data_IF_883809207645
#
_entry.id   IF_883809207645
#
_cell.length_a   1.000
_cell.length_b   1.000
_cell.length_c   1.000
_cell.angle_alpha   90.00
_cell.angle_beta   90.00
_cell.angle_gamma   90.00
#
_symmetry.space_group_name_H-M   'P 1'
#
loop_
_entity.id
_entity.type
_entity.pdbx_description
1 polymer ?
2 polymer ?
3 water ?
#
# COMPACT_ATOMS: atom_id res chain seq x y z
N UNK A 1 9.65 -4.20 -0.72
CA UNK A 1 10.67 -3.14 -0.45
C UNK A 1 11.94 -3.42 -1.25
N UNK A 2 12.51 -2.38 -1.85
CA UNK A 2 13.72 -2.54 -2.64
C UNK A 2 14.96 -1.94 -1.98
N UNK A 3 16.08 -2.67 -2.04
CA UNK A 3 17.33 -2.22 -1.47
C UNK A 3 17.32 -2.21 0.05
N UNK A 4 16.48 -3.06 0.64
CA UNK A 4 16.40 -3.10 2.09
C UNK A 4 16.94 -4.37 2.68
N UNK A 5 16.69 -4.57 3.97
CA UNK A 5 17.16 -5.76 4.66
C UNK A 5 16.05 -6.38 5.53
N UNK A 6 16.20 -7.67 5.80
CA UNK A 6 15.22 -8.40 6.60
C UNK A 6 15.04 -7.76 7.97
N UNK A 7 13.78 -7.67 8.39
CA UNK A 7 13.47 -7.08 9.69
C UNK A 7 13.43 -8.18 10.72
N UNK A 8 13.58 -7.79 11.98
CA UNK A 8 13.56 -8.75 13.07
C UNK A 8 12.16 -8.79 13.65
N UNK A 9 11.80 -9.93 14.22
CA UNK A 9 10.49 -10.09 14.82
C UNK A 9 10.26 -9.02 15.89
N UNK A 10 9.04 -8.50 15.96
CA UNK A 10 8.74 -7.50 16.95
C UNK A 10 9.32 -6.12 16.68
N UNK A 11 10.04 -5.98 15.56
CA UNK A 11 10.66 -4.70 15.22
C UNK A 11 9.63 -3.60 14.86
N UNK A 12 8.62 -3.94 14.05
CA UNK A 12 7.59 -2.97 13.64
C UNK A 12 6.21 -3.46 14.05
N UNK A 13 5.90 -3.37 15.34
CA UNK A 13 4.64 -3.79 15.96
C UNK A 13 3.36 -3.30 15.29
N UNK A 14 3.42 -2.13 14.64
CA UNK A 14 2.22 -1.60 14.01
C UNK A 14 1.94 -2.09 12.59
N UNK A 15 2.95 -2.69 11.97
CA UNK A 15 2.83 -3.19 10.61
C UNK A 15 1.99 -4.45 10.51
N UNK A 16 0.98 -4.44 9.64
CA UNK A 16 0.16 -5.64 9.46
C UNK A 16 0.18 -6.05 8.00
N UNK A 17 -0.40 -7.20 7.70
CA UNK A 17 -0.45 -7.67 6.33
C UNK A 17 -1.92 -7.89 5.98
N UNK A 18 -2.40 -7.26 4.92
CA UNK A 18 -3.78 -7.42 4.51
C UNK A 18 -3.89 -8.52 3.45
N UNK A 19 -4.69 -9.53 3.75
CA UNK A 19 -4.88 -10.62 2.80
C UNK A 19 -6.26 -10.58 2.22
N UNK A 20 -6.39 -11.12 1.03
CA UNK A 20 -7.69 -11.21 0.40
C UNK A 20 -7.90 -12.72 0.23
N UNK A 21 -9.14 -13.17 0.30
CA UNK A 21 -9.40 -14.61 0.12
C UNK A 21 -9.95 -14.91 -1.26
N UNK A 22 -10.18 -13.87 -2.05
CA UNK A 22 -10.70 -14.07 -3.40
C UNK A 22 -9.76 -13.53 -4.46
N UNK A 23 -9.51 -14.33 -5.50
CA UNK A 23 -10.11 -15.66 -5.64
C UNK A 23 -9.49 -16.66 -4.65
N UNK A 24 -8.28 -16.37 -4.18
CA UNK A 24 -7.56 -17.21 -3.22
C UNK A 24 -6.82 -16.34 -2.21
N UNK A 25 -6.33 -16.95 -1.12
CA UNK A 25 -5.62 -16.21 -0.07
C UNK A 25 -4.22 -15.76 -0.48
N UNK A 26 -3.96 -14.47 -0.33
CA UNK A 26 -2.66 -13.89 -0.69
C UNK A 26 -2.53 -12.46 -0.18
N UNK A 27 -1.30 -12.04 0.06
CA UNK A 27 -1.00 -10.70 0.53
C UNK A 27 -1.46 -9.68 -0.51
N UNK A 28 -2.30 -8.74 -0.08
CA UNK A 28 -2.84 -7.71 -0.97
C UNK A 28 -2.15 -6.38 -0.74
N UNK A 29 -2.04 -6.01 0.54
CA UNK A 29 -1.41 -4.74 0.92
C UNK A 29 -0.88 -4.73 2.34
N UNK A 30 -0.21 -3.64 2.67
CA UNK A 30 0.30 -3.46 4.01
C UNK A 30 -0.67 -2.56 4.72
N UNK A 31 -0.43 -2.28 5.99
CA UNK A 31 -1.32 -1.41 6.75
C UNK A 31 -0.75 -1.14 8.12
N UNK A 32 -1.19 -0.07 8.78
CA UNK A 32 -0.69 0.26 10.11
C UNK A 32 -1.77 0.28 11.17
N UNK A 33 -1.46 -0.29 12.33
CA UNK A 33 -2.40 -0.30 13.45
C UNK A 33 -2.31 1.06 14.10
N UNK A 34 -3.40 1.82 14.11
CA UNK A 34 -3.38 3.12 14.76
C UNK A 34 -4.32 3.12 15.95
N UNK A 35 -5.20 2.11 15.98
CA UNK A 35 -6.15 1.98 17.08
C UNK A 35 -6.37 0.49 17.32
N UNK A 36 -6.89 0.12 18.50
CA UNK A 36 -7.10 -1.28 18.83
C UNK A 36 -8.14 -1.96 17.96
N UNK A 37 -8.69 -1.20 17.02
CA UNK A 37 -9.72 -1.74 16.14
C UNK A 37 -9.63 -0.98 14.80
N UNK A 38 -8.52 -0.24 14.63
CA UNK A 38 -8.33 0.58 13.45
C UNK A 38 -7.00 0.40 12.71
N UNK A 39 -7.11 0.09 11.43
CA UNK A 39 -5.93 -0.09 10.56
C UNK A 39 -5.97 1.02 9.51
N UNK A 40 -4.90 1.82 9.45
CA UNK A 40 -4.83 2.88 8.46
C UNK A 40 -4.08 2.30 7.28
N UNK A 41 -4.66 2.42 6.10
CA UNK A 41 -4.02 1.88 4.90
C UNK A 41 -4.37 2.74 3.66
N UNK A 42 -4.08 2.23 2.47
CA UNK A 42 -4.34 2.97 1.25
C UNK A 42 -5.71 2.61 0.67
N UNK A 43 -6.37 3.63 0.08
CA UNK A 43 -7.69 3.45 -0.53
C UNK A 43 -7.64 2.59 -1.77
N UNK A 44 -6.61 2.77 -2.60
CA UNK A 44 -6.50 2.00 -3.84
C UNK A 44 -6.27 0.53 -3.61
N UNK A 45 -5.97 0.16 -2.36
CA UNK A 45 -5.70 -1.24 -2.05
C UNK A 45 -6.97 -2.05 -2.24
N UNK A 46 -8.11 -1.37 -2.14
CA UNK A 46 -9.37 -2.10 -2.26
C UNK A 46 -10.02 -1.94 -3.61
N UNK A 47 -9.17 -1.77 -4.62
CA UNK A 47 -9.65 -1.62 -5.96
C UNK A 47 -10.39 -2.88 -6.35
N UNK A 48 -11.67 -2.72 -6.60
CA UNK A 48 -12.45 -3.85 -7.02
C UNK A 48 -13.16 -4.57 -5.90
N UNK A 49 -12.58 -4.52 -4.70
CA UNK A 49 -13.14 -5.16 -3.53
C UNK A 49 -14.55 -4.65 -3.26
N UNK A 50 -15.53 -5.54 -3.38
CA UNK A 50 -16.93 -5.16 -3.17
C UNK A 50 -17.35 -5.28 -1.70
N UNK A 51 -16.88 -6.34 -1.04
CA UNK A 51 -17.22 -6.56 0.36
C UNK A 51 -16.01 -6.82 1.24
N UNK A 52 -16.03 -6.31 2.47
CA UNK A 52 -14.92 -6.50 3.41
C UNK A 52 -14.87 -7.91 3.95
N UNK A 53 -15.80 -8.75 3.49
CA UNK A 53 -15.86 -10.13 3.94
C UNK A 53 -14.70 -10.98 3.44
N UNK A 54 -14.09 -10.57 2.34
CA UNK A 54 -12.97 -11.33 1.79
C UNK A 54 -11.64 -10.87 2.37
N UNK A 55 -11.70 -9.92 3.30
CA UNK A 55 -10.49 -9.37 3.90
C UNK A 55 -10.01 -10.04 5.19
N UNK A 56 -8.69 -10.08 5.36
CA UNK A 56 -8.06 -10.63 6.53
C UNK A 56 -6.85 -9.80 6.93
N UNK A 57 -6.83 -9.38 8.19
CA UNK A 57 -5.74 -8.57 8.73
C UNK A 57 -4.92 -9.41 9.70
N UNK A 58 -3.64 -9.59 9.39
CA UNK A 58 -2.76 -10.36 10.26
C UNK A 58 -1.73 -9.50 10.99
N UNK A 59 -1.87 -9.42 12.31
CA UNK A 59 -0.96 -8.64 13.13
C UNK A 59 0.18 -9.51 13.61
N UNK A 60 1.17 -8.89 14.24
CA UNK A 60 2.31 -9.63 14.74
C UNK A 60 2.79 -10.69 13.76
N UNK A 61 3.26 -10.26 12.60
CA UNK A 61 3.75 -11.19 11.59
C UNK A 61 5.13 -10.76 11.10
N UNK A 62 5.97 -11.75 10.84
CA UNK A 62 7.32 -11.48 10.35
C UNK A 62 7.52 -12.20 9.02
N UNK A 63 7.08 -13.45 8.96
CA UNK A 63 7.22 -14.26 7.75
C UNK A 63 5.85 -14.70 7.23
N UNK A 64 5.56 -14.35 5.98
CA UNK A 64 4.27 -14.70 5.38
C UNK A 64 3.99 -16.19 5.57
N UNK A 65 5.06 -16.97 5.64
CA UNK A 65 4.95 -18.42 5.84
C UNK A 65 4.17 -18.76 7.11
N UNK A 66 4.23 -17.87 8.09
CA UNK A 66 3.56 -18.08 9.36
C UNK A 66 2.04 -18.15 9.22
N UNK A 67 1.52 -17.65 8.11
CA UNK A 67 0.07 -17.68 7.92
C UNK A 67 -0.37 -19.07 7.45
N UNK A 68 -1.36 -19.63 8.16
CA UNK A 68 -1.90 -20.95 7.83
C UNK A 68 -3.41 -20.92 8.02
N UNK A 69 -4.05 -22.07 7.86
CA UNK A 69 -5.51 -22.16 8.00
C UNK A 69 -5.96 -21.92 9.44
N UNK A 70 -5.11 -22.35 10.38
CA UNK A 70 -5.40 -22.22 11.80
C UNK A 70 -5.00 -20.85 12.34
N UNK A 71 -4.07 -20.19 11.66
CA UNK A 71 -3.58 -18.86 12.07
C UNK A 71 -4.72 -17.85 12.30
N UNK A 72 -4.68 -17.21 13.45
CA UNK A 72 -5.70 -16.23 13.82
C UNK A 72 -5.50 -14.94 13.05
N UNK A 73 -6.60 -14.26 12.76
CA UNK A 73 -6.56 -12.99 12.04
C UNK A 73 -7.74 -12.13 12.48
N UNK A 74 -7.78 -10.90 11.98
CA UNK A 74 -8.88 -10.00 12.32
C UNK A 74 -9.72 -9.78 11.09
N UNK A 75 -11.02 -9.97 11.24
CA UNK A 75 -11.91 -9.76 10.12
C UNK A 75 -12.20 -8.29 10.00
N UNK A 76 -12.52 -7.82 8.81
CA UNK A 76 -12.83 -6.41 8.63
C UNK A 76 -14.33 -6.22 8.64
N UNK A 77 -14.79 -5.26 9.43
CA UNK A 77 -16.20 -4.99 9.53
C UNK A 77 -16.63 -3.89 8.57
N UNK A 78 -15.71 -2.98 8.26
CA UNK A 78 -16.04 -1.89 7.36
C UNK A 78 -14.81 -1.22 6.75
N UNK A 79 -14.91 -0.91 5.47
CA UNK A 79 -13.85 -0.26 4.73
C UNK A 79 -14.25 1.21 4.57
N UNK A 80 -13.52 2.10 5.21
CA UNK A 80 -13.82 3.51 5.14
C UNK A 80 -12.82 4.19 4.22
N UNK A 81 -13.32 4.69 3.10
CA UNK A 81 -12.45 5.36 2.14
C UNK A 81 -12.80 6.84 2.07
N UNK A 82 -11.77 7.68 2.04
CA UNK A 82 -11.97 9.12 1.98
C UNK A 82 -12.95 9.50 0.87
N UNK A 83 -13.93 10.33 1.19
CA UNK A 83 -14.95 10.74 0.22
C UNK A 83 -14.43 11.53 -0.96
N UNK A 84 -13.18 11.96 -0.92
CA UNK A 84 -12.62 12.72 -2.03
C UNK A 84 -11.65 11.92 -2.90
N UNK A 85 -11.42 10.67 -2.51
CA UNK A 85 -10.54 9.79 -3.27
C UNK A 85 -11.09 9.50 -4.66
N UNK A 86 -10.21 9.59 -5.64
CA UNK A 86 -10.60 9.34 -7.01
C UNK A 86 -9.51 8.51 -7.67
N UNK A 87 -8.28 8.98 -7.54
CA UNK A 87 -7.12 8.33 -8.13
C UNK A 87 -5.87 8.55 -7.28
N UNK A 88 -5.27 7.46 -6.82
CA UNK A 88 -4.08 7.51 -5.98
C UNK A 88 -3.10 8.60 -6.39
N UNK A 89 -2.90 8.74 -7.70
CA UNK A 89 -1.98 9.74 -8.24
C UNK A 89 -2.38 11.16 -7.88
N UNK A 90 -3.69 11.40 -7.88
CA UNK A 90 -4.21 12.73 -7.56
C UNK A 90 -4.18 13.02 -6.07
N UNK A 91 -4.14 11.98 -5.25
CA UNK A 91 -4.11 12.19 -3.81
C UNK A 91 -5.27 11.54 -3.10
N UNK A 92 -5.49 11.92 -1.85
CA UNK A 92 -6.57 11.39 -1.02
C UNK A 92 -6.58 9.88 -0.93
N UNK A 93 -5.45 9.27 -1.24
CA UNK A 93 -5.33 7.82 -1.23
C UNK A 93 -5.16 7.32 0.19
N UNK A 94 -6.24 7.32 0.95
CA UNK A 94 -6.20 6.89 2.33
C UNK A 94 -7.48 6.15 2.70
N UNK A 95 -7.36 5.13 3.55
CA UNK A 95 -8.53 4.36 3.96
C UNK A 95 -8.36 3.78 5.35
N UNK A 96 -9.48 3.63 6.04
CA UNK A 96 -9.48 3.06 7.38
C UNK A 96 -10.18 1.72 7.33
N UNK A 97 -9.59 0.73 7.97
CA UNK A 97 -10.19 -0.58 8.03
C UNK A 97 -10.63 -0.75 9.47
N UNK A 98 -11.92 -0.93 9.68
CA UNK A 98 -12.45 -1.13 11.04
C UNK A 98 -12.62 -2.62 11.29
N UNK A 99 -11.78 -3.16 12.17
CA UNK A 99 -11.81 -4.58 12.51
C UNK A 99 -13.08 -4.94 13.29
N UNK A 100 -13.46 -6.21 13.23
CA UNK A 100 -14.64 -6.69 13.92
C UNK A 100 -14.45 -6.76 15.44
N UNK A 101 -13.24 -7.09 15.86
CA UNK A 101 -12.93 -7.16 17.28
C UNK A 101 -11.72 -6.26 17.56
N UNK A 102 -11.40 -6.08 18.84
CA UNK A 102 -10.27 -5.25 19.23
C UNK A 102 -8.99 -6.06 19.34
N UNK A 103 -7.87 -5.37 19.21
CA UNK A 103 -6.55 -5.98 19.29
C UNK A 103 -6.02 -5.83 20.71
N UNK A 104 -5.26 -6.81 21.15
CA UNK A 104 -4.66 -6.75 22.47
C UNK A 104 -3.21 -6.37 22.27
N UNK A 105 -2.89 -5.11 22.53
CA UNK A 105 -1.53 -4.66 22.34
C UNK A 105 -0.53 -5.57 23.07
N UNK A 106 0.53 -5.94 22.36
CA UNK A 106 1.57 -6.77 22.91
C UNK A 106 2.86 -6.34 22.22
N UNK A 107 3.99 -6.89 22.64
CA UNK A 107 5.26 -6.53 22.04
C UNK A 107 5.34 -6.78 20.54
N UNK A 108 4.40 -7.56 20.02
CA UNK A 108 4.37 -7.90 18.59
C UNK A 108 3.30 -7.14 17.80
N UNK A 109 2.49 -6.35 18.48
CA UNK A 109 1.45 -5.61 17.81
C UNK A 109 0.95 -4.47 18.67
N UNK A 110 1.33 -3.25 18.28
CA UNK A 110 0.94 -2.06 19.03
C UNK A 110 0.54 -0.97 18.08
N UNK A 111 -0.05 0.11 18.62
CA UNK A 111 -0.46 1.22 17.78
C UNK A 111 0.69 2.19 17.56
N UNK A 112 0.75 2.78 16.38
CA UNK A 112 1.78 3.76 16.09
C UNK A 112 1.13 5.14 16.19
N UNK A 113 1.79 6.06 16.86
CA UNK A 113 1.24 7.40 17.01
C UNK A 113 1.08 8.17 15.71
N UNK A 114 0.02 8.97 15.66
CA UNK A 114 -0.22 9.81 14.50
C UNK A 114 0.54 11.11 14.66
N UNK A 115 0.86 11.78 13.55
CA UNK A 115 1.58 13.06 13.58
C UNK A 115 0.56 14.09 14.07
N UNK A 116 1.03 15.26 14.46
CA UNK A 116 0.12 16.29 14.92
C UNK A 116 0.55 17.62 14.33
N UNK A 117 -0.43 18.43 13.94
CA UNK A 117 -0.13 19.73 13.37
C UNK A 117 0.40 20.61 14.50
N UNK A 118 0.21 20.14 15.74
CA UNK A 118 0.65 20.88 16.92
C UNK A 118 2.07 20.56 17.35
N UNK A 119 2.77 19.73 16.59
CA UNK A 119 4.14 19.38 16.93
C UNK A 119 5.10 20.52 16.59
N UNK A 120 6.22 20.57 17.30
CA UNK A 120 7.19 21.63 17.12
C UNK A 120 8.52 21.16 16.52
N UNK A 121 9.07 22.02 15.65
CA UNK A 121 10.35 21.77 15.00
C UNK A 121 10.46 20.33 14.52
N UNK A 122 9.43 19.84 13.85
CA UNK A 122 9.41 18.49 13.34
C UNK A 122 10.35 18.32 12.15
N UNK A 123 11.38 17.51 12.34
CA UNK A 123 12.33 17.23 11.28
C UNK A 123 12.60 15.73 11.25
N UNK A 124 11.95 15.05 10.32
CA UNK A 124 12.13 13.62 10.21
C UNK A 124 13.42 13.32 9.47
N UNK A 125 14.33 12.65 10.15
CA UNK A 125 15.63 12.29 9.60
C UNK A 125 15.94 10.82 9.88
N UNK A 126 14.95 10.10 10.41
CA UNK A 126 15.12 8.69 10.73
C UNK A 126 13.91 7.90 10.24
N UNK A 127 13.61 8.00 8.95
CA UNK A 127 12.44 7.34 8.37
C UNK A 127 12.68 5.94 7.80
N UNK A 128 11.65 5.11 7.93
CA UNK A 128 11.72 3.75 7.43
C UNK A 128 10.42 3.31 6.76
N UNK A 129 10.56 2.59 5.64
CA UNK A 129 9.43 2.05 4.90
C UNK A 129 9.54 0.53 5.07
N UNK A 130 8.41 -0.10 5.37
CA UNK A 130 8.39 -1.53 5.60
C UNK A 130 7.30 -2.21 4.80
N UNK A 131 7.48 -3.50 4.54
CA UNK A 131 6.49 -4.24 3.78
C UNK A 131 7.04 -5.52 3.18
N UNK A 132 6.14 -6.34 2.63
CA UNK A 132 6.52 -7.60 2.00
C UNK A 132 6.47 -7.44 0.47
N UNK A 133 6.59 -6.20 0.01
CA UNK A 133 6.54 -5.97 -1.41
C UNK A 133 7.64 -6.65 -2.21
N UNK A 134 7.71 -6.30 -3.49
CA UNK A 134 8.70 -6.83 -4.42
C UNK A 134 10.07 -6.23 -4.07
N UNK A 135 11.13 -6.91 -4.48
CA UNK A 135 12.49 -6.42 -4.26
C UNK A 135 13.07 -5.86 -5.56
N UNK A 136 12.24 -5.83 -6.60
CA UNK A 136 12.64 -5.33 -7.91
C UNK A 136 11.48 -5.44 -8.88
N UNK A 137 11.20 -4.35 -9.58
CA UNK A 137 10.12 -4.32 -10.57
C UNK A 137 9.95 -5.71 -11.18
N UNK A 138 8.74 -6.25 -11.15
CA UNK A 138 8.49 -7.57 -11.71
C UNK A 138 9.09 -8.67 -10.81
N UNK A 139 8.70 -8.70 -9.54
CA UNK A 139 9.22 -9.71 -8.62
C UNK A 139 8.06 -10.48 -7.97
N UNK A 140 8.23 -10.82 -6.69
CA UNK A 140 7.19 -11.53 -5.96
C UNK A 140 7.20 -11.18 -4.47
N UNK A 141 6.05 -11.36 -3.82
CA UNK A 141 5.92 -11.06 -2.40
C UNK A 141 7.00 -11.78 -1.59
N UNK A 142 7.61 -11.07 -0.66
CA UNK A 142 8.64 -11.63 0.19
C UNK A 142 8.04 -12.33 1.41
N UNK A 143 8.77 -13.28 1.97
CA UNK A 143 8.30 -14.01 3.14
C UNK A 143 8.56 -13.21 4.41
N UNK A 144 9.74 -12.62 4.49
CA UNK A 144 10.15 -11.83 5.65
C UNK A 144 10.01 -10.32 5.47
N UNK A 145 9.29 -9.69 6.40
CA UNK A 145 9.08 -8.25 6.36
C UNK A 145 10.38 -7.56 6.09
N UNK A 146 10.39 -6.72 5.06
CA UNK A 146 11.59 -5.98 4.65
C UNK A 146 11.53 -4.53 5.11
N UNK A 147 12.68 -3.98 5.48
CA UNK A 147 12.75 -2.59 5.91
C UNK A 147 13.84 -1.87 5.14
N UNK A 148 13.75 -0.55 5.08
CA UNK A 148 14.75 0.23 4.36
C UNK A 148 14.73 1.67 4.82
N UNK A 149 15.90 2.19 5.16
CA UNK A 149 15.98 3.58 5.60
C UNK A 149 15.98 4.45 4.37
N UNK A 150 15.06 5.40 4.35
CA UNK A 150 14.92 6.28 3.21
C UNK A 150 14.72 7.72 3.65
N UNK A 151 15.48 8.64 3.06
CA UNK A 151 15.41 10.06 3.38
C UNK A 151 14.23 10.80 2.74
N UNK A 152 13.58 11.66 3.50
CA UNK A 152 12.46 12.43 2.97
C UNK A 152 13.00 13.46 2.00
N UNK A 153 12.26 13.71 0.93
CA UNK A 153 12.66 14.73 -0.06
C UNK A 153 11.53 15.74 -0.05
N UNK A 154 11.91 17.02 -0.06
CA UNK A 154 10.93 18.11 -0.04
C UNK A 154 9.89 17.94 -1.14
N UNK A 155 8.74 18.60 -0.99
CA UNK A 155 7.70 18.53 -2.00
C UNK A 155 8.13 19.19 -3.30
N UNK A 156 8.89 20.28 -3.17
CA UNK A 156 9.37 21.01 -4.33
C UNK A 156 10.28 20.12 -5.16
N UNK A 157 11.29 19.57 -4.50
CA UNK A 157 12.25 18.70 -5.13
C UNK A 157 11.56 17.53 -5.82
N UNK A 158 10.52 17.00 -5.18
CA UNK A 158 9.76 15.87 -5.71
C UNK A 158 8.92 16.27 -6.90
N UNK A 159 8.35 17.49 -6.83
CA UNK A 159 7.52 17.99 -7.91
C UNK A 159 8.33 18.02 -9.21
N UNK A 160 9.64 18.18 -9.08
CA UNK A 160 10.57 18.23 -10.21
C UNK A 160 10.85 16.84 -10.76
N UNK A 161 10.81 15.84 -9.90
CA UNK A 161 11.07 14.46 -10.33
C UNK A 161 9.84 13.91 -11.04
N UNK A 162 8.67 14.44 -10.69
CA UNK A 162 7.41 14.00 -11.30
C UNK A 162 6.75 15.12 -12.10
N UNK A 163 7.23 15.30 -13.32
CA UNK A 163 6.72 16.32 -14.22
C UNK A 163 5.44 15.83 -14.90
N UNK A 164 5.04 14.61 -14.56
CA UNK A 164 3.83 14.05 -15.12
C UNK A 164 2.67 14.23 -14.18
N UNK A 165 2.96 14.27 -12.87
CA UNK A 165 1.91 14.43 -11.89
C UNK A 165 2.01 15.71 -11.08
N UNK A 166 0.95 15.96 -10.30
CA UNK A 166 0.86 17.13 -9.44
C UNK A 166 1.06 16.71 -7.97
N UNK A 167 2.31 16.70 -7.52
CA UNK A 167 2.64 16.34 -6.14
C UNK A 167 2.05 17.41 -5.23
N UNK A 168 0.88 17.14 -4.65
CA UNK A 168 0.25 18.14 -3.78
C UNK A 168 0.87 18.16 -2.38
N UNK A 169 0.38 19.07 -1.54
CA UNK A 169 0.90 19.20 -0.17
C UNK A 169 0.39 18.04 0.70
N UNK A 170 -0.64 17.35 0.22
CA UNK A 170 -1.22 16.22 0.92
C UNK A 170 -0.46 14.93 0.63
N UNK A 171 0.70 15.06 -0.02
CA UNK A 171 1.52 13.91 -0.33
C UNK A 171 2.91 14.21 0.23
N UNK A 172 3.73 13.17 0.31
CA UNK A 172 5.09 13.33 0.83
C UNK A 172 5.94 12.29 0.11
N UNK A 173 7.14 12.67 -0.30
CA UNK A 173 7.99 11.74 -1.04
C UNK A 173 9.22 11.34 -0.24
N UNK A 174 9.83 10.23 -0.64
CA UNK A 174 11.02 9.74 0.04
C UNK A 174 11.86 8.88 -0.88
N UNK A 175 13.16 9.08 -0.85
CA UNK A 175 14.04 8.31 -1.71
C UNK A 175 15.36 8.99 -2.01
N UNK A 176 16.36 8.19 -2.35
CA UNK A 176 17.68 8.71 -2.67
C UNK A 176 17.71 9.21 -4.12
N UNK A 177 18.47 10.28 -4.36
CA UNK A 177 18.58 10.85 -5.70
C UNK A 177 19.01 9.78 -6.70
N UNK A 178 19.91 8.89 -6.28
CA UNK A 178 20.38 7.83 -7.14
C UNK A 178 19.49 6.60 -7.06
N UNK A 179 18.50 6.64 -6.17
CA UNK A 179 17.61 5.51 -6.01
C UNK A 179 18.29 4.35 -5.30
N UNK A 180 17.81 3.13 -5.56
CA UNK A 180 18.40 1.97 -4.93
C UNK A 180 17.52 1.43 -3.83
N UNK A 181 16.89 2.34 -3.09
CA UNK A 181 15.99 1.95 -2.02
C UNK A 181 14.66 2.65 -2.21
N UNK A 182 13.58 1.91 -2.02
CA UNK A 182 12.22 2.42 -2.18
C UNK A 182 11.21 1.32 -1.91
N UNK A 183 9.93 1.68 -1.91
CA UNK A 183 8.88 0.71 -1.70
C UNK A 183 8.53 0.18 -3.08
N UNK A 184 7.99 -1.03 -3.14
CA UNK A 184 7.61 -1.58 -4.43
C UNK A 184 6.24 -2.27 -4.34
N UNK A 185 5.81 -2.88 -5.43
CA UNK A 185 4.53 -3.56 -5.50
C UNK A 185 4.33 -4.51 -4.32
N UNK A 186 3.26 -4.30 -3.55
CA UNK A 186 2.99 -5.15 -2.41
C UNK A 186 3.18 -4.42 -1.11
N UNK A 187 3.78 -3.23 -1.18
CA UNK A 187 4.02 -2.43 0.02
C UNK A 187 2.97 -1.34 0.22
N UNK A 188 2.09 -1.16 -0.77
CA UNK A 188 1.05 -0.15 -0.65
C UNK A 188 0.29 -0.32 0.65
N UNK A 189 -0.10 0.80 1.25
CA UNK A 189 -0.81 0.70 2.52
C UNK A 189 0.13 0.64 3.71
N UNK A 190 1.36 0.20 3.44
CA UNK A 190 2.37 0.12 4.47
C UNK A 190 2.63 1.48 5.07
N UNK A 191 3.23 1.46 6.28
CA UNK A 191 3.56 2.69 7.00
C UNK A 191 4.91 3.25 6.59
N UNK A 192 5.05 4.56 6.78
CA UNK A 192 6.32 5.25 6.53
C UNK A 192 6.70 5.83 7.89
N UNK A 193 7.18 4.96 8.78
CA UNK A 193 7.50 5.36 10.14
C UNK A 193 8.77 6.23 10.23
N UNK A 194 8.66 7.35 10.95
CA UNK A 194 9.82 8.23 11.16
C UNK A 194 9.95 8.57 12.65
N UNK A 195 11.17 8.62 13.12
CA UNK A 195 11.46 8.94 14.53
C UNK A 195 11.39 10.47 14.75
N UNK A 196 10.63 10.92 15.75
CA UNK A 196 10.54 12.36 16.02
C UNK A 196 11.36 12.70 17.26
N UNK A 197 10.85 12.35 18.43
CA UNK A 197 11.60 12.60 19.66
C UNK A 197 11.57 11.34 20.50
N UNK A 198 12.21 10.28 19.98
CA UNK A 198 12.26 8.99 20.64
C UNK A 198 10.92 8.27 20.43
N UNK A 199 10.05 8.90 19.65
CA UNK A 199 8.74 8.32 19.37
C UNK A 199 8.52 8.12 17.87
N UNK A 200 7.91 7.00 17.51
CA UNK A 200 7.62 6.70 16.11
C UNK A 200 6.34 7.39 15.66
N UNK A 201 6.41 8.05 14.51
CA UNK A 201 5.25 8.73 13.95
C UNK A 201 4.90 8.20 12.58
N UNK A 202 3.63 7.85 12.37
CA UNK A 202 3.20 7.36 11.07
C UNK A 202 3.15 8.59 10.16
N UNK A 203 4.28 8.87 9.51
CA UNK A 203 4.38 10.03 8.64
C UNK A 203 3.62 9.87 7.34
N UNK A 204 3.80 8.74 6.68
CA UNK A 204 3.09 8.53 5.42
C UNK A 204 2.58 7.12 5.17
N UNK A 205 1.73 6.98 4.15
CA UNK A 205 1.18 5.69 3.74
C UNK A 205 1.68 5.41 2.33
N UNK A 206 2.24 4.21 2.12
CA UNK A 206 2.76 3.85 0.81
C UNK A 206 1.66 3.91 -0.25
N UNK A 207 1.82 4.81 -1.21
CA UNK A 207 0.83 5.01 -2.26
C UNK A 207 1.32 4.58 -3.63
N UNK A 208 2.25 5.33 -4.20
CA UNK A 208 2.74 4.99 -5.53
C UNK A 208 4.16 5.41 -5.83
N UNK A 209 4.48 5.43 -7.12
CA UNK A 209 5.81 5.81 -7.54
C UNK A 209 6.14 5.19 -8.88
N UNK A 210 6.79 5.97 -9.74
CA UNK A 210 7.16 5.51 -11.07
C UNK A 210 8.23 4.44 -10.93
N UNK A 211 7.86 3.20 -11.22
CA UNK A 211 8.82 2.12 -11.11
C UNK A 211 9.08 1.81 -9.65
N UNK A 212 10.28 1.33 -9.36
CA UNK A 212 10.67 0.99 -7.99
C UNK A 212 12.14 1.27 -7.78
N UNK A 213 12.44 2.27 -6.95
CA UNK A 213 13.80 2.63 -6.63
C UNK A 213 14.59 3.22 -7.80
N UNK A 214 13.88 3.76 -8.78
CA UNK A 214 14.57 4.36 -9.93
C UNK A 214 15.18 5.68 -9.48
N UNK A 215 16.31 6.05 -10.07
CA UNK A 215 16.97 7.30 -9.73
C UNK A 215 16.09 8.48 -10.15
N UNK A 216 16.11 9.52 -9.32
CA UNK A 216 15.33 10.73 -9.57
C UNK A 216 13.83 10.44 -9.64
N UNK A 217 13.45 9.26 -9.16
CA UNK A 217 12.05 8.83 -9.11
C UNK A 217 11.73 8.34 -7.70
N UNK A 218 11.46 9.27 -6.77
CA UNK A 218 11.14 9.02 -5.36
C UNK A 218 9.79 8.36 -5.14
N UNK A 219 9.66 7.66 -4.01
CA UNK A 219 8.40 7.03 -3.69
C UNK A 219 7.46 8.12 -3.21
N UNK A 220 6.17 8.00 -3.52
CA UNK A 220 5.18 8.97 -3.08
C UNK A 220 4.26 8.32 -2.06
N UNK A 221 4.09 8.99 -0.92
CA UNK A 221 3.25 8.48 0.16
C UNK A 221 2.17 9.48 0.50
N UNK A 222 1.09 8.98 1.10
CA UNK A 222 0.02 9.86 1.52
C UNK A 222 0.55 10.57 2.76
N UNK A 223 0.43 11.89 2.80
CA UNK A 223 0.92 12.67 3.95
C UNK A 223 -0.12 12.64 5.06
N UNK A 224 0.07 11.70 5.99
CA UNK A 224 -0.83 11.45 7.11
C UNK A 224 -1.23 12.66 7.96
N UNK A 225 -0.25 13.47 8.34
CA UNK A 225 -0.55 14.65 9.15
C UNK A 225 -1.69 15.48 8.55
N UNK A 226 -1.81 15.45 7.22
CA UNK A 226 -2.85 16.22 6.54
C UNK A 226 -4.23 15.58 6.65
N UNK A 227 -4.29 14.36 7.16
CA UNK A 227 -5.57 13.67 7.27
C UNK A 227 -5.98 13.34 8.69
N UNK A 228 -5.12 13.69 9.65
CA UNK A 228 -5.41 13.39 11.05
C UNK A 228 -6.83 13.76 11.46
N UNK A 229 -7.31 14.90 11.02
CA UNK A 229 -8.66 15.33 11.36
C UNK A 229 -9.69 14.34 10.81
N UNK A 230 -9.46 13.90 9.58
CA UNK A 230 -10.35 12.93 8.94
C UNK A 230 -10.39 11.64 9.75
N UNK A 231 -9.21 11.13 10.06
CA UNK A 231 -9.06 9.90 10.81
C UNK A 231 -9.80 9.94 12.14
N UNK A 232 -9.56 10.99 12.91
CA UNK A 232 -10.19 11.15 14.22
C UNK A 232 -11.70 11.19 14.07
N UNK A 233 -12.16 11.91 13.04
CA UNK A 233 -13.57 12.01 12.77
C UNK A 233 -14.18 10.65 12.39
N UNK A 234 -13.50 9.94 11.48
CA UNK A 234 -13.98 8.64 11.04
C UNK A 234 -13.82 7.54 12.08
N UNK A 235 -12.86 7.70 12.98
CA UNK A 235 -12.63 6.70 14.02
C UNK A 235 -13.67 6.87 15.14
N UNK A 236 -14.28 8.04 15.18
CA UNK A 236 -15.29 8.37 16.17
C UNK A 236 -16.60 7.71 15.75
N UNK A 237 -17.38 7.26 16.74
CA UNK A 237 -18.66 6.61 16.47
C UNK A 237 -19.59 7.48 15.63
N UNK B 1 -5.91 0.23 -28.33
CA UNK B 1 -7.36 -0.06 -28.10
C UNK B 1 -7.57 -0.66 -26.71
N UNK B 2 -8.74 -1.23 -26.50
CA UNK B 2 -9.11 -1.82 -25.22
C UNK B 2 -8.64 -3.26 -25.10
N UNK B 3 -8.64 -3.98 -26.21
CA UNK B 3 -8.23 -5.37 -26.19
C UNK B 3 -6.86 -5.57 -26.86
N UNK B 4 -6.06 -4.52 -26.98
CA UNK B 4 -4.76 -4.65 -27.63
C UNK B 4 -3.61 -4.02 -26.86
N UNK B 5 -3.93 -3.34 -25.76
CA UNK B 5 -2.91 -2.70 -24.95
C UNK B 5 -2.21 -3.75 -24.09
N UNK B 6 -0.93 -3.54 -23.84
CA UNK B 6 -0.18 -4.47 -22.99
C UNK B 6 -0.60 -4.30 -21.52
N UNK B 7 -0.55 -5.38 -20.76
CA UNK B 7 -0.92 -5.27 -19.36
C UNK B 7 0.06 -4.33 -18.67
N UNK B 8 -0.45 -3.25 -18.08
CA UNK B 8 0.38 -2.30 -17.38
C UNK B 8 -0.08 -2.26 -15.92
N UNK B 9 0.86 -2.49 -15.00
CA UNK B 9 0.54 -2.52 -13.57
C UNK B 9 0.25 -1.15 -13.00
N UNK B 10 0.82 -0.11 -13.58
CA UNK B 10 0.56 1.23 -13.06
C UNK B 10 1.56 1.65 -12.00
N UNK B 11 1.54 2.93 -11.59
CA UNK B 11 2.46 3.44 -10.58
C UNK B 11 2.13 2.97 -9.15
N UNK B 12 0.89 2.59 -8.91
CA UNK B 12 0.52 2.15 -7.58
C UNK B 12 1.19 0.87 -7.16
N UNK B 13 1.45 0.76 -5.86
CA UNK B 13 2.15 -0.39 -5.31
C UNK B 13 1.31 -1.46 -4.58
N UNK B 14 0.15 -1.81 -5.12
CA UNK B 14 -0.67 -2.85 -4.49
C UNK B 14 -0.61 -4.14 -5.30
N UNK B 15 -1.13 -5.23 -4.73
CA UNK B 15 -1.14 -6.53 -5.41
C UNK B 15 -2.56 -6.91 -5.79
N UNK B 16 -3.05 -6.37 -6.90
CA UNK B 16 -4.41 -6.66 -7.30
C UNK B 16 -4.52 -7.60 -8.51
N UNK B 17 -5.10 -8.78 -8.27
CA UNK B 17 -5.26 -9.78 -9.31
C UNK B 17 -6.28 -9.35 -10.35
N UNK B 18 -5.81 -9.20 -11.58
CA UNK B 18 -6.69 -8.80 -12.67
C UNK B 18 -6.46 -9.58 -13.96
N UNK B 19 -7.25 -9.25 -14.97
CA UNK B 19 -7.14 -9.94 -16.24
C UNK B 19 -7.02 -8.96 -17.41
N UNK B 20 -6.31 -9.40 -18.45
CA UNK B 20 -6.11 -8.60 -19.65
C UNK B 20 -6.15 -9.58 -20.82
N UNK B 21 -6.49 -9.08 -22.00
CA UNK B 21 -6.54 -9.95 -23.16
C UNK B 21 -5.18 -9.95 -23.88
N UNK B 22 -4.63 -11.15 -24.05
CA UNK B 22 -3.35 -11.32 -24.72
C UNK B 22 -3.64 -11.60 -26.20
N UNK B 23 -3.21 -10.71 -27.09
CA UNK B 23 -3.50 -10.91 -28.51
C UNK B 23 -2.77 -12.14 -29.08
N UNK B 24 -1.52 -12.33 -28.66
CA UNK B 24 -0.73 -13.46 -29.12
C UNK B 24 -1.42 -14.78 -28.78
N UNK B 25 -1.78 -14.92 -27.51
CA UNK B 25 -2.44 -16.12 -27.02
C UNK B 25 -3.88 -16.20 -27.49
N UNK B 26 -4.44 -15.06 -27.90
CA UNK B 26 -5.81 -15.03 -28.35
C UNK B 26 -6.80 -15.33 -27.22
N UNK B 27 -6.39 -15.06 -25.98
CA UNK B 27 -7.24 -15.31 -24.83
C UNK B 27 -6.79 -14.47 -23.64
N UNK B 28 -7.67 -14.34 -22.66
CA UNK B 28 -7.36 -13.55 -21.47
C UNK B 28 -6.40 -14.26 -20.51
N UNK B 29 -5.60 -13.47 -19.82
CA UNK B 29 -4.63 -13.98 -18.88
C UNK B 29 -4.53 -13.08 -17.65
N UNK B 30 -4.02 -13.64 -16.54
CA UNK B 30 -3.86 -12.91 -15.28
C UNK B 30 -2.68 -11.95 -15.33
N UNK B 31 -2.68 -10.99 -14.42
CA UNK B 31 -1.58 -10.05 -14.27
C UNK B 31 -1.88 -9.23 -13.01
N UNK B 32 -0.82 -8.76 -12.34
CA UNK B 32 -1.01 -7.97 -11.14
C UNK B 32 -1.07 -6.48 -11.47
N UNK B 33 -2.18 -5.87 -11.07
CA UNK B 33 -2.43 -4.46 -11.27
C UNK B 33 -2.07 -3.75 -9.98
N UNK B 34 -1.43 -2.60 -10.10
CA UNK B 34 -1.00 -1.86 -8.92
C UNK B 34 -2.08 -1.16 -8.12
N UNK B 35 -3.23 -0.91 -8.73
CA UNK B 35 -4.31 -0.23 -8.02
C UNK B 35 -4.76 1.06 -8.67
N UNK B 36 -3.87 1.68 -9.43
CA UNK B 36 -4.24 2.91 -10.10
C UNK B 36 -3.57 3.00 -11.46
N UNK B 37 -4.08 3.88 -12.32
CA UNK B 37 -3.50 4.06 -13.64
C UNK B 37 -3.74 2.91 -14.60
N UNK B 38 -2.73 2.60 -15.40
CA UNK B 38 -2.87 1.51 -16.35
C UNK B 38 -3.76 1.85 -17.51
N UNK B 39 -4.38 0.83 -18.10
CA UNK B 39 -5.21 1.04 -19.29
C UNK B 39 -6.49 0.21 -19.31
N UNK B 40 -7.32 0.46 -20.31
CA UNK B 40 -8.60 -0.23 -20.45
C UNK B 40 -8.53 -1.77 -20.50
N UNK B 41 -7.38 -2.33 -20.85
CA UNK B 41 -7.25 -3.80 -20.94
C UNK B 41 -6.97 -4.31 -19.54
N UNK B 42 -7.95 -4.13 -18.67
CA UNK B 42 -7.83 -4.49 -17.27
C UNK B 42 -9.20 -4.90 -16.72
N UNK B 43 -9.39 -6.20 -16.51
CA UNK B 43 -10.67 -6.67 -16.01
C UNK B 43 -10.61 -7.43 -14.70
N UNK B 44 -11.75 -7.44 -14.00
CA UNK B 44 -11.84 -8.13 -12.72
C UNK B 44 -11.85 -9.64 -12.88
N UNK B 45 -12.55 -10.14 -13.91
CA UNK B 45 -12.64 -11.58 -14.11
C UNK B 45 -12.29 -12.05 -15.52
N UNK B 46 -11.97 -13.33 -15.62
CA UNK B 46 -11.61 -13.91 -16.91
C UNK B 46 -12.81 -13.87 -17.86
N UNK B 47 -13.98 -14.25 -17.35
CA UNK B 47 -15.19 -14.26 -18.17
C UNK B 47 -15.52 -12.87 -18.69
N UNK B 48 -15.39 -11.86 -17.84
CA UNK B 48 -15.72 -10.52 -18.30
C UNK B 48 -14.73 -10.10 -19.39
N UNK B 49 -13.45 -10.37 -19.15
CA UNK B 49 -12.42 -10.05 -20.11
C UNK B 49 -12.73 -10.76 -21.43
N UNK B 50 -13.09 -12.04 -21.35
CA UNK B 50 -13.41 -12.79 -22.57
C UNK B 50 -14.71 -12.29 -23.22
N UNK B 51 -15.61 -11.77 -22.39
CA UNK B 51 -16.87 -11.26 -22.90
C UNK B 51 -16.62 -9.99 -23.74
N UNK B 52 -15.64 -9.21 -23.32
CA UNK B 52 -15.32 -7.98 -24.02
C UNK B 52 -14.30 -8.16 -25.14
N UNK B 53 -13.36 -9.07 -24.94
CA UNK B 53 -12.29 -9.30 -25.91
C UNK B 53 -12.22 -10.72 -26.48
N UNK B 54 -12.88 -11.68 -25.82
CA UNK B 54 -12.84 -13.06 -26.27
C UNK B 54 -13.47 -13.25 -27.63
N UNK B 55 -13.33 -14.46 -28.16
CA UNK B 55 -13.87 -14.78 -29.47
C UNK B 55 -15.31 -15.29 -29.39
N UNK B 56 -15.95 -15.41 -30.56
CA UNK B 56 -17.34 -15.88 -30.63
C UNK B 56 -17.59 -17.09 -29.74
N UNK B 57 -18.34 -16.87 -28.66
CA UNK B 57 -18.64 -17.92 -27.70
C UNK B 57 -20.01 -18.53 -28.00
#
# INVERSE_FOLDING_TARGET
IVGGTASVRGEWPWQVTLHTTSPTQRHLCGGSIIGNQWILTAAHCFYGVESPKILRVYSGILNQAEIKEDTSFFGVQEIIIHDQYKMAESGYDIALLKLETTVNYADSQRPISLPSKGDRNVIYTDCWVTGWGYRKLRDKIQNTLQKAKIPLVTNEECQKRYRGHKITHKMICAGYREGGKDACKGDSGGPLSCKHNEVWHLVGITSWGEGCAQRERPGVYTNVVEYVDWILEKTQA
EVCSEQAETGPCRAMISRWYFDVTEGKCAPFFYGGCGGNRNNFDTEEYCMAVCGSAI
#
